data_IF_289711983909
#
_entry.id   IF_289711983909
#
_cell.length_a   1.000
_cell.length_b   1.000
_cell.length_c   1.000
_cell.angle_alpha   90.00
_cell.angle_beta   90.00
_cell.angle_gamma   90.00
#
_symmetry.space_group_name_H-M   'P 1'
#
loop_
_entity.id
_entity.type
_entity.pdbx_description
1 polymer ?
#
# COMPACT_ATOMS: atom_id res chain seq x y z
N UNK A 1 13.09 -14.47 30.56
CA UNK A 1 12.16 -14.88 29.51
C UNK A 1 10.84 -13.92 29.10
N UNK A 2 10.39 -13.20 30.38
CA UNK A 2 9.31 -12.91 30.37
C UNK A 2 9.00 -11.37 29.68
N UNK A 3 9.89 -10.36 29.53
CA UNK A 3 10.15 -8.90 28.95
C UNK A 3 9.66 -8.93 27.07
N UNK A 4 10.42 -10.13 26.65
CA UNK A 4 10.20 -10.38 25.43
C UNK A 4 8.58 -9.48 25.04
N UNK A 5 7.97 -11.02 25.26
CA UNK A 5 6.44 -10.99 25.24
C UNK A 5 5.73 -9.80 25.54
N UNK A 6 6.13 -8.99 26.32
CA UNK A 6 5.32 -7.69 27.33
C UNK A 6 5.44 -7.24 26.68
N UNK A 7 6.70 -6.21 25.77
CA UNK A 7 7.02 -5.21 24.59
C UNK A 7 6.63 -5.60 23.01
N UNK A 8 6.35 -6.60 22.78
CA UNK A 8 5.59 -7.39 21.63
C UNK A 8 4.52 -7.04 21.67
N UNK A 9 3.64 -7.63 22.72
CA UNK A 9 1.76 -6.82 22.92
C UNK A 9 1.89 -5.75 23.01
N UNK A 10 2.56 -4.58 23.34
CA UNK A 10 2.34 -3.32 23.48
C UNK A 10 2.69 -2.17 22.02
N UNK A 11 3.79 -3.20 21.07
CA UNK A 11 3.85 -2.78 19.78
C UNK A 11 2.97 -2.77 18.72
N UNK A 12 2.17 -4.27 18.95
CA UNK A 12 1.23 -4.59 18.27
C UNK A 12 -0.08 -4.03 18.57
N UNK A 13 -0.44 -3.32 20.03
CA UNK A 13 -1.72 -2.55 20.02
C UNK A 13 -2.30 -1.21 19.36
N UNK A 14 -3.37 -1.53 19.03
CA UNK A 14 -4.13 -0.03 18.03
C UNK A 14 -3.77 1.03 18.45
N UNK A 15 -3.61 2.22 17.51
CA UNK A 15 -3.01 3.58 17.94
C UNK A 15 -3.92 4.06 18.99
N UNK A 16 -5.12 3.94 18.94
CA UNK A 16 -6.05 4.82 20.24
C UNK A 16 -5.45 4.09 21.54
N UNK A 17 -5.72 2.23 21.40
CA UNK A 17 -5.11 1.85 22.91
C UNK A 17 -3.75 2.77 23.08
N UNK A 18 -2.83 2.52 22.22
CA UNK A 18 -1.99 3.21 22.59
C UNK A 18 -1.64 4.61 23.35
N UNK A 19 -2.24 5.30 22.53
CA UNK A 19 -2.60 6.91 23.15
C UNK A 19 -2.95 6.34 24.40
N UNK A 20 -4.55 6.41 24.27
CA UNK A 20 -4.59 6.51 25.55
C UNK A 20 -3.80 5.87 26.78
N UNK A 21 -3.05 4.77 26.86
CA UNK A 21 -2.24 4.45 27.79
C UNK A 21 -0.98 5.28 27.31
N UNK A 22 -0.10 5.75 26.97
CA UNK A 22 0.62 6.64 26.89
C UNK A 22 -0.03 7.76 28.14
N UNK A 23 -0.72 8.56 27.86
CA UNK A 23 -1.93 9.57 28.36
C UNK A 23 -2.05 9.09 29.84
N UNK A 24 -3.09 8.43 29.97
CA UNK A 24 -3.04 7.72 31.40
C UNK A 24 -1.81 7.78 32.20
N UNK A 25 -0.77 7.20 31.52
CA UNK A 25 0.10 6.39 32.37
C UNK A 25 1.07 7.86 32.69
N UNK A 26 1.31 9.42 31.77
CA UNK A 26 1.72 10.50 31.96
C UNK A 26 0.80 11.07 32.91
N UNK A 27 -0.08 11.19 32.75
CA UNK A 27 -1.17 11.72 33.98
C UNK A 27 -0.68 11.74 35.50
N UNK A 28 -0.50 10.02 35.50
CA UNK A 28 -1.21 9.44 37.13
C UNK A 28 0.40 9.96 36.91
N UNK A 29 2.05 9.66 36.53
CA UNK A 29 3.45 10.00 36.70
C UNK A 29 3.22 11.47 36.93
N UNK A 30 2.80 12.38 36.21
CA UNK A 30 3.19 14.02 36.21
C UNK A 30 1.86 13.88 37.58
N UNK A 31 0.68 13.42 38.27
CA UNK A 31 -0.20 13.45 39.16
C UNK A 31 0.92 13.76 40.62
N UNK A 32 1.29 12.32 40.67
CA UNK A 32 2.45 12.23 41.93
C UNK A 32 3.86 12.85 41.89
N UNK A 33 3.96 12.96 40.74
CA UNK A 33 5.24 14.22 41.20
C UNK A 33 4.58 15.55 41.32
N UNK A 34 3.90 16.17 40.71
CA UNK A 34 2.88 17.53 41.11
C UNK A 34 2.85 17.57 42.92
N UNK A 35 2.16 16.33 43.26
CA UNK A 35 1.53 16.02 44.72
C UNK A 35 2.87 16.30 45.43
N UNK A 36 3.97 14.93 45.01
CA UNK A 36 5.26 15.52 45.90
C UNK A 36 5.81 16.92 45.90
N UNK A 37 6.22 17.83 44.51
CA UNK A 37 6.02 19.24 44.36
C UNK A 37 5.65 19.98 45.11
N UNK A 38 4.63 20.20 45.57
CA UNK A 38 3.35 20.90 46.46
C UNK A 38 3.95 20.85 47.62
N UNK A 39 3.47 19.30 48.28
CA UNK A 39 4.08 19.06 49.88
C UNK A 39 5.60 19.82 49.80
N UNK A 40 6.39 19.56 48.75
CA UNK A 40 7.64 20.56 49.57
C UNK A 40 7.79 21.39 49.27
N UNK A 41 6.84 22.25 48.15
CA UNK A 41 6.81 23.82 48.28
C UNK A 41 5.92 24.36 49.59
N UNK A 42 5.39 23.33 50.25
CA UNK A 42 4.39 23.61 51.29
C UNK A 42 5.33 23.42 52.55
N UNK A 43 5.74 22.91 52.62
CA UNK A 43 6.58 22.69 53.75
C UNK A 43 8.14 23.59 53.83
N UNK A 44 8.67 24.33 52.56
CA UNK A 44 9.77 25.18 52.55
C UNK A 44 8.73 26.52 52.70
N UNK A 45 7.61 26.59 52.59
CA UNK A 45 6.83 28.20 52.48
C UNK A 45 6.78 28.26 54.18
N UNK A 46 6.24 26.92 54.78
CA UNK A 46 5.89 26.99 56.14
C UNK A 46 7.33 27.17 57.17
N UNK A 47 8.23 26.89 56.68
CA UNK A 47 9.43 26.82 57.46
C UNK A 47 10.39 28.50 57.26
N UNK A 48 9.76 29.22 55.92
CA UNK A 48 9.80 30.97 56.10
C UNK A 48 9.11 31.19 56.83
N UNK A 49 7.87 30.88 56.56
CA UNK A 49 7.20 32.02 57.40
C UNK A 49 6.75 31.58 58.81
N UNK A 50 7.64 30.89 59.35
CA UNK A 50 8.15 30.41 60.95
C UNK A 50 8.66 31.58 61.33
N UNK A 51 9.68 31.94 60.41
CA UNK A 51 11.11 33.03 60.79
C UNK A 51 10.61 34.22 61.18
N UNK A 52 9.20 34.93 60.62
CA UNK A 52 8.44 35.85 60.98
C UNK A 52 7.12 35.75 61.73
N UNK A 53 6.77 34.57 62.49
CA UNK A 53 5.41 34.45 63.51
C UNK A 53 6.31 33.89 64.87
N UNK A 54 5.48 35.09 65.38
CA UNK A 54 5.39 35.34 67.00
C UNK A 54 5.22 33.85 67.27
N UNK A 55 6.04 33.32 68.42
CA UNK A 55 6.13 31.31 68.42
C UNK A 55 4.70 31.87 69.75
N UNK A 56 4.95 32.72 70.45
CA UNK A 56 4.65 32.64 72.02
C UNK A 56 3.17 33.19 72.02
N UNK A 57 2.45 33.98 70.93
CA UNK A 57 1.65 34.10 70.10
C UNK A 57 0.62 32.89 69.69
N UNK A 58 1.52 31.97 69.22
CA UNK A 58 1.14 30.87 67.86
C UNK A 58 0.85 30.22 69.13
N UNK A 59 1.38 29.72 70.07
CA UNK A 59 1.02 28.47 71.02
C UNK A 59 0.13 28.79 72.00
N UNK A 60 -0.51 30.24 72.09
CA UNK A 60 -1.34 30.47 72.79
C UNK A 60 -2.33 30.22 72.18
N UNK A 61 -2.75 30.70 71.40
CA UNK A 61 -3.99 30.42 70.12
C UNK A 61 -3.75 29.34 69.82
N UNK A 62 -3.04 28.35 69.72
CA UNK A 62 -3.00 26.76 69.50
C UNK A 62 -3.90 26.12 70.90
N UNK A 63 -3.15 26.45 72.12
CA UNK A 63 -4.01 26.03 73.46
C UNK A 63 -5.27 26.65 73.92
N UNK A 64 -5.92 27.50 72.93
CA UNK A 64 -7.62 28.50 73.28
C UNK A 64 -8.64 27.64 72.71
N UNK A 65 -8.26 27.21 71.22
CA UNK A 65 -8.72 26.01 70.35
C UNK A 65 -9.01 24.68 70.86
N UNK A 66 -9.85 24.75 70.37
CA UNK A 66 -10.85 22.90 70.89
C UNK A 66 -9.74 22.25 69.95
N UNK A 67 -10.06 20.54 70.25
CA UNK A 67 -8.89 19.55 69.67
C UNK A 67 -9.20 19.26 68.05
N UNK A 68 -9.82 20.05 67.55
CA UNK A 68 -10.53 19.99 66.17
C UNK A 68 -9.88 20.65 65.29
N UNK A 69 -9.05 21.75 65.59
CA UNK A 69 -8.87 22.54 64.08
C UNK A 69 -7.46 22.34 63.70
N UNK A 70 -6.70 22.42 62.64
CA UNK A 70 -5.58 22.40 62.34
C UNK A 70 -4.69 23.28 62.20
N UNK A 71 -3.98 23.83 63.51
CA UNK A 71 -3.88 25.49 63.04
C UNK A 71 -2.87 25.46 62.22
N UNK A 72 -2.82 25.86 60.99
CA UNK A 72 -1.91 26.66 59.75
C UNK A 72 -1.10 27.90 60.35
N UNK A 73 0.07 27.43 59.93
CA UNK A 73 1.11 29.19 60.11
C UNK A 73 0.66 29.78 59.67
N UNK A 74 0.21 31.07 60.04
CA UNK A 74 -0.51 32.32 59.44
C UNK A 74 0.54 33.37 58.85
N UNK A 75 0.11 33.70 57.27
CA UNK A 75 0.91 34.00 56.67
C UNK A 75 1.67 35.21 56.76
N UNK A 76 2.92 35.52 56.91
CA UNK A 76 3.18 36.54 57.34
C UNK A 76 3.14 38.12 56.89
N UNK A 77 2.97 39.48 56.85
CA UNK A 77 2.85 40.76 56.12
C UNK A 77 4.11 40.49 55.38
N UNK A 78 3.75 41.09 54.12
CA UNK A 78 4.79 41.51 53.30
C UNK A 78 6.14 42.60 53.91
N UNK A 79 5.76 43.76 54.67
CA UNK A 79 6.06 44.68 55.07
C UNK A 79 7.21 43.81 56.55
N UNK A 80 6.96 43.00 56.91
CA UNK A 80 7.80 42.17 57.73
C UNK A 80 8.93 41.02 57.12
N UNK A 81 8.65 40.75 55.95
CA UNK A 81 9.54 39.64 55.58
C UNK A 81 10.72 40.33 54.38
N UNK A 82 12.01 39.80 54.31
CA UNK A 82 12.87 39.90 53.47
C UNK A 82 12.07 39.53 51.97
N UNK A 83 12.81 40.03 51.29
CA UNK A 83 12.49 40.27 49.62
C UNK A 83 13.04 39.24 49.06
N UNK A 84 13.76 38.36 49.48
CA UNK A 84 13.86 36.82 49.09
C UNK A 84 13.17 36.19 49.58
N UNK A 85 12.54 35.81 51.14
CA UNK A 85 11.49 34.94 51.29
C UNK A 85 10.37 35.56 51.16
N UNK A 86 9.95 36.59 50.91
CA UNK A 86 8.74 37.07 49.85
C UNK A 86 8.64 36.25 48.85
N UNK A 87 9.74 36.45 48.45
CA UNK A 87 9.93 35.97 46.34
C UNK A 87 9.19 34.31 46.47
N UNK A 88 10.17 33.42 47.81
CA UNK A 88 10.06 32.34 48.42
C UNK A 88 8.60 31.90 48.37
N UNK A 89 7.82 32.59 49.05
CA UNK A 89 6.85 32.59 49.48
C UNK A 89 5.69 32.65 48.19
N UNK A 90 5.88 33.49 47.33
CA UNK A 90 4.67 33.77 46.37
C UNK A 90 5.23 32.63 45.08
N UNK A 91 6.41 32.01 45.04
CA UNK A 91 7.25 31.03 44.17
C UNK A 91 6.62 29.50 44.36
N UNK A 92 6.06 29.44 45.78
CA UNK A 92 5.24 28.62 46.57
C UNK A 92 4.25 28.56 46.62
N UNK A 93 3.40 29.75 46.44
CA UNK A 93 1.96 29.90 46.31
C UNK A 93 1.61 29.38 44.32
N UNK A 94 2.66 30.05 43.65
CA UNK A 94 2.07 29.81 42.17
C UNK A 94 2.07 28.49 41.95
N UNK A 95 3.11 27.11 42.84
CA UNK A 95 3.23 25.97 42.20
C UNK A 95 2.36 25.27 43.28
N UNK A 96 1.72 26.22 44.52
CA UNK A 96 0.60 25.06 44.93
C UNK A 96 -0.76 25.06 44.07
N UNK A 97 -1.02 25.98 43.66
CA UNK A 97 -1.84 26.68 42.94
C UNK A 97 -1.95 26.57 41.12
N UNK A 98 -1.07 26.48 40.62
CA UNK A 98 -0.94 26.36 39.36
C UNK A 98 -0.31 24.74 39.38
N UNK A 99 0.70 24.36 40.11
CA UNK A 99 1.22 23.49 39.56
C UNK A 99 0.89 21.83 39.08
N UNK A 100 -0.10 21.17 39.25
CA UNK A 100 -0.78 20.31 38.81
C UNK A 100 -0.92 20.82 37.27
N UNK A 101 -1.39 21.66 37.06
CA UNK A 101 -1.94 22.13 35.74
C UNK A 101 -0.82 22.11 34.94
N UNK A 102 0.17 23.05 35.41
CA UNK A 102 1.55 22.68 34.92
C UNK A 102 2.19 21.66 34.22
N UNK A 103 2.32 20.64 35.34
CA UNK A 103 2.94 19.41 35.33
C UNK A 103 1.89 18.47 34.54
N UNK A 104 0.87 18.50 34.66
CA UNK A 104 -0.34 17.85 33.69
C UNK A 104 -0.17 18.00 32.26
N UNK A 105 -0.06 19.58 31.67
CA UNK A 105 0.13 19.80 30.10
C UNK A 105 1.62 19.46 30.10
N UNK A 106 2.61 19.99 30.75
CA UNK A 106 4.19 19.47 30.41
C UNK A 106 4.30 18.01 29.92
N UNK A 107 3.28 16.99 30.65
CA UNK A 107 3.27 15.46 30.86
C UNK A 107 2.22 15.19 29.85
N UNK A 108 1.33 15.21 29.48
CA UNK A 108 0.49 15.60 28.18
C UNK A 108 1.65 15.72 26.57
N UNK A 109 2.09 17.03 27.06
CA UNK A 109 2.85 17.26 25.71
C UNK A 109 4.08 16.23 25.76
N UNK A 110 4.86 16.09 26.64
CA UNK A 110 5.72 14.11 26.54
C UNK A 110 5.08 13.21 26.09
N UNK A 111 3.59 12.79 26.39
CA UNK A 111 3.25 11.34 26.26
C UNK A 111 3.00 11.39 24.79
N UNK A 112 1.87 13.04 24.17
CA UNK A 112 2.11 13.09 22.84
C UNK A 112 3.91 13.31 21.61
N UNK A 113 4.50 13.89 22.52
CA UNK A 113 5.58 13.31 21.16
C UNK A 113 6.45 11.98 21.84
N UNK A 114 6.57 11.11 22.65
CA UNK A 114 6.60 9.80 22.94
C UNK A 114 5.80 8.61 21.71
N UNK A 115 4.69 9.18 22.06
CA UNK A 115 3.81 8.22 21.07
C UNK A 115 3.66 8.66 19.74
N UNK A 116 4.18 9.95 18.78
CA UNK A 116 4.44 10.49 17.63
C UNK A 116 5.91 9.70 17.35
N UNK A 117 6.90 9.95 17.94
CA UNK A 117 8.25 9.22 17.82
C UNK A 117 8.21 7.67 17.89
N UNK A 118 7.30 6.97 18.67
CA UNK A 118 7.00 5.61 18.73
C UNK A 118 6.73 4.34 17.67
N UNK A 119 5.33 5.42 17.32
CA UNK A 119 4.18 5.28 16.54
C UNK A 119 4.01 5.07 15.30
N UNK A 120 4.00 6.64 15.18
CA UNK A 120 3.85 7.06 13.84
C UNK A 120 4.97 7.81 12.94
N UNK A 121 6.14 7.96 13.61
CA UNK A 121 7.17 8.86 12.72
C UNK A 121 7.97 7.32 11.44
N UNK A 122 8.56 6.00 12.53
CA UNK A 122 8.78 5.77 11.15
C UNK A 122 7.97 5.13 10.31
N UNK A 123 6.42 4.63 10.44
CA UNK A 123 5.92 4.05 9.45
C UNK A 123 5.62 5.02 8.39
N UNK A 124 5.48 6.49 8.65
CA UNK A 124 5.16 7.85 8.01
C UNK A 124 6.54 7.94 7.15
N UNK A 125 7.26 7.97 7.29
CA UNK A 125 8.52 7.74 6.39
C UNK A 125 8.85 6.85 5.57
N UNK A 126 8.59 5.52 6.14
CA UNK A 126 8.36 4.41 5.15
C UNK A 126 7.73 4.62 3.93
N UNK A 127 6.33 5.06 4.40
CA UNK A 127 5.74 5.49 3.43
C UNK A 127 5.63 6.52 2.47
N UNK A 128 6.19 7.08 3.11
CA UNK A 128 6.57 8.44 2.07
C UNK A 128 7.78 8.36 1.24
N UNK A 129 8.68 7.21 1.53
CA UNK A 129 10.01 6.81 0.65
C UNK A 129 9.37 5.89 -0.43
N UNK A 130 8.46 5.19 -0.07
CA UNK A 130 7.68 4.52 -0.96
C UNK A 130 6.85 5.04 -2.21
N UNK A 131 6.36 5.81 -1.69
CA UNK A 131 5.31 6.64 -2.72
C UNK A 131 6.27 7.51 -3.32
N UNK A 132 7.87 8.25 -2.83
CA UNK A 132 8.49 8.68 -4.17
C UNK A 132 9.39 8.12 -5.05
N UNK A 133 9.76 6.45 -4.02
CA UNK A 133 9.93 5.37 -5.43
C UNK A 133 9.16 5.12 -6.42
N UNK A 134 7.74 4.85 -5.90
CA UNK A 134 6.99 4.58 -7.34
C UNK A 134 6.57 5.70 -7.63
N UNK A 135 6.42 6.83 -7.32
CA UNK A 135 6.93 8.01 -8.56
C UNK A 135 8.16 8.38 -9.27
N UNK A 136 8.80 7.16 -8.96
CA UNK A 136 10.25 7.66 -9.90
C UNK A 136 10.34 6.31 -10.87
N UNK A 137 9.23 5.45 -10.88
CA UNK A 137 9.24 4.02 -11.41
C UNK A 137 10.15 3.06 -10.74
N UNK A 138 10.62 3.17 -9.68
CA UNK A 138 11.40 2.37 -8.80
C UNK A 138 9.91 1.78 -8.27
N UNK A 139 9.87 0.03 -8.37
CA UNK A 139 9.16 -1.02 -7.65
C UNK A 139 10.46 -1.57 -7.04
N UNK A 140 11.18 -1.98 -6.97
CA UNK A 140 12.08 -2.78 -6.02
C UNK A 140 12.13 -2.46 -4.99
N UNK A 141 11.42 -2.53 -4.42
CA UNK A 141 11.38 -2.37 -2.56
C UNK A 141 10.46 -3.17 -1.90
N UNK A 142 10.41 -2.89 -0.47
CA UNK A 142 9.74 -3.52 0.36
C UNK A 142 9.76 -2.96 1.81
N UNK A 143 8.21 -2.85 2.04
CA UNK A 143 8.02 -2.19 3.50
C UNK A 143 8.70 -3.27 4.46
N UNK A 144 9.17 -2.08 5.47
CA UNK A 144 9.58 -2.82 6.67
C UNK A 144 8.91 -2.84 7.76
N UNK A 145 7.50 -1.95 7.65
CA UNK A 145 6.92 -2.40 9.07
C UNK A 145 5.80 -3.26 9.33
N UNK A 146 6.32 -3.88 9.93
CA UNK A 146 5.85 -5.55 10.25
C UNK A 146 4.40 -5.28 11.28
N UNK A 147 4.33 -4.21 11.85
CA UNK A 147 3.29 -4.33 13.15
C UNK A 147 2.07 -4.31 12.54
N UNK A 148 1.15 -5.26 13.50
CA UNK A 148 -0.28 -5.32 13.55
C UNK A 148 -1.00 -4.49 13.97
N UNK A 149 -0.95 -3.10 13.96
CA UNK A 149 -1.62 -2.05 14.43
C UNK A 149 -2.14 -1.15 12.87
N UNK A 150 -2.98 0.14 13.19
CA UNK A 150 -3.70 0.34 12.06
C UNK A 150 -2.59 1.01 11.17
N UNK A 151 -1.15 1.54 11.16
CA UNK A 151 -0.05 1.57 10.30
C UNK A 151 0.39 0.79 9.80
N UNK A 152 0.95 -0.28 10.96
CA UNK A 152 0.71 -1.86 9.75
C UNK A 152 -0.26 -2.17 9.00
N UNK A 153 -1.75 -2.20 8.81
CA UNK A 153 -2.58 -2.54 8.02
C UNK A 153 -2.06 -1.91 6.75
N UNK A 154 -1.99 -0.18 6.99
CA UNK A 154 -1.82 0.70 5.62
C UNK A 154 -0.37 0.52 4.89
N UNK A 155 0.17 -0.13 5.75
CA UNK A 155 1.75 -0.81 5.01
C UNK A 155 1.22 -1.53 4.40
N UNK A 156 0.97 -2.60 4.63
CA UNK A 156 0.26 -3.97 3.90
C UNK A 156 -0.70 -4.09 2.80
N UNK A 157 -1.70 -2.69 2.66
CA UNK A 157 -2.55 -2.39 1.44
C UNK A 157 -1.68 -1.73 0.29
N UNK A 158 -0.66 -0.74 0.87
CA UNK A 158 0.26 0.06 0.28
C UNK A 158 0.95 -1.00 -0.68
N UNK A 159 1.94 -2.27 0.04
CA UNK A 159 2.59 -3.21 -0.13
C UNK A 159 1.99 -4.03 -1.16
N UNK A 160 0.86 -4.11 -1.19
CA UNK A 160 -0.15 -4.94 -2.19
C UNK A 160 -0.59 -4.14 -3.54
N UNK A 161 -0.63 -3.00 -3.24
CA UNK A 161 -0.92 -2.38 -4.21
C UNK A 161 0.67 -1.40 -5.09
N UNK A 162 1.60 -2.07 -4.44
CA UNK A 162 2.85 -2.11 -5.13
C UNK A 162 3.13 -3.48 -5.86
N UNK A 163 3.18 -4.47 -5.18
CA UNK A 163 2.82 -5.75 -6.00
C UNK A 163 2.36 -5.64 -7.01
N UNK A 164 0.92 -5.00 -6.97
CA UNK A 164 -0.63 -5.01 -8.33
C UNK A 164 0.01 -4.10 -9.50
N UNK A 165 1.29 -3.16 -9.13
CA UNK A 165 1.74 -2.18 -9.98
C UNK A 165 3.02 -2.96 -10.61
N UNK A 166 3.75 -3.54 -10.02
CA UNK A 166 4.87 -4.60 -10.26
C UNK A 166 4.63 -5.49 -11.63
N UNK A 167 3.55 -6.27 -10.94
CA UNK A 167 2.92 -7.32 -12.05
C UNK A 167 2.07 -6.67 -13.47
N UNK A 168 1.64 -5.40 -13.10
CA UNK A 168 1.04 -4.81 -14.31
C UNK A 168 1.92 -4.11 -15.19
N UNK A 169 2.76 -3.46 -14.57
CA UNK A 169 4.89 -3.56 -15.36
C UNK A 169 4.82 -4.55 -16.35
N UNK A 170 4.84 -5.52 -15.39
CA UNK A 170 5.69 -7.03 -16.08
C UNK A 170 4.65 -7.39 -17.33
N UNK A 171 3.35 -7.66 -16.93
CA UNK A 171 2.53 -7.37 -18.15
C UNK A 171 2.30 -6.98 -19.62
N UNK A 172 2.43 -5.58 -18.92
CA UNK A 172 2.98 -4.65 -20.08
C UNK A 172 3.51 -4.48 -20.86
N UNK A 173 5.33 -5.08 -20.65
CA UNK A 173 5.88 -5.16 -21.34
C UNK A 173 6.41 -6.80 -21.88
N UNK A 174 5.37 -7.43 -21.28
CA UNK A 174 5.50 -9.17 -22.40
C UNK A 174 4.18 -8.46 -22.90
N UNK A 175 3.36 -7.56 -23.14
CA UNK A 175 2.59 -7.48 -24.29
C UNK A 175 3.25 -6.40 -25.15
N UNK A 176 4.32 -5.96 -25.19
CA UNK A 176 4.70 -4.37 -25.93
C UNK A 176 5.75 -5.96 -26.56
N UNK A 177 6.78 -6.96 -26.39
CA UNK A 177 7.40 -7.79 -26.77
C UNK A 177 6.46 -8.88 -27.44
N UNK A 178 5.67 -9.35 -27.29
CA UNK A 178 4.69 -9.96 -28.14
C UNK A 178 4.13 -9.22 -29.44
N UNK A 179 3.91 -8.36 -29.22
CA UNK A 179 3.60 -7.31 -30.06
C UNK A 179 4.66 -6.82 -30.87
N UNK A 180 5.65 -6.75 -30.60
CA UNK A 180 6.91 -6.46 -31.56
C UNK A 180 7.49 -7.65 -32.42
N UNK A 181 7.65 -8.87 -31.81
CA UNK A 181 7.91 -10.28 -32.43
C UNK A 181 6.64 -10.39 -33.18
N UNK A 182 5.12 -10.45 -33.14
CA UNK A 182 4.15 -10.31 -34.51
C UNK A 182 4.84 -9.33 -35.19
N UNK A 183 4.97 -8.01 -34.93
CA UNK A 183 4.94 -7.50 -36.21
C UNK A 183 6.28 -8.09 -37.11
N UNK A 184 7.40 -8.31 -36.27
CA UNK A 184 8.41 -8.97 -36.97
C UNK A 184 8.58 -9.83 -37.91
N UNK A 185 7.30 -10.99 -37.40
CA UNK A 185 6.66 -12.03 -38.35
C UNK A 185 6.22 -11.75 -39.45
N UNK A 186 4.99 -11.01 -39.32
CA UNK A 186 4.12 -9.91 -40.08
C UNK A 186 4.92 -9.93 -41.23
N UNK A 187 5.95 -8.52 -40.91
CA UNK A 187 6.82 -8.06 -42.01
C UNK A 187 7.53 -8.99 -42.54
N UNK A 188 8.11 -10.18 -41.77
CA UNK A 188 8.71 -11.01 -42.92
C UNK A 188 8.00 -11.96 -43.96
N UNK A 189 6.46 -12.18 -43.10
CA UNK A 189 5.67 -13.06 -44.50
C UNK A 189 5.19 -12.31 -45.55
N UNK A 190 5.20 -11.18 -45.15
CA UNK A 190 4.67 -9.88 -46.48
C UNK A 190 6.06 -10.15 -47.61
N UNK A 191 6.94 -10.30 -46.76
CA UNK A 191 8.47 -9.90 -47.59
C UNK A 191 8.56 -10.90 -49.01
N UNK A 192 8.34 -12.07 -48.28
CA UNK A 192 8.64 -13.33 -48.91
C UNK A 192 7.62 -13.31 -50.57
N UNK A 193 6.35 -13.34 -50.36
CA UNK A 193 5.91 -12.97 -51.71
C UNK A 193 5.44 -12.22 -52.44
N UNK A 194 6.17 -10.79 -51.84
CA UNK A 194 6.88 -9.50 -52.65
C UNK A 194 7.71 -9.62 -53.66
N UNK A 195 9.29 -10.24 -52.97
CA UNK A 195 10.24 -10.67 -53.34
C UNK A 195 10.20 -11.74 -54.54
N UNK A 196 9.10 -13.04 -54.85
CA UNK A 196 8.84 -13.76 -55.49
C UNK A 196 8.17 -12.96 -56.66
N UNK A 197 6.80 -12.20 -56.18
CA UNK A 197 6.25 -11.14 -57.72
C UNK A 197 7.17 -10.65 -58.29
N UNK A 198 8.38 -9.46 -57.30
CA UNK A 198 9.46 -8.62 -57.96
C UNK A 198 10.23 -9.34 -58.83
N UNK A 199 10.43 -10.76 -58.91
CA UNK A 199 11.49 -11.18 -59.28
C UNK A 199 10.67 -12.15 -60.74
N UNK A 200 9.44 -12.22 -60.66
CA UNK A 200 8.60 -12.20 -62.10
C UNK A 200 8.26 -11.37 -62.60
N UNK A 201 8.55 -10.32 -62.10
CA UNK A 201 8.05 -8.61 -62.64
C UNK A 201 9.49 -8.51 -63.73
N UNK A 202 10.55 -8.57 -62.74
CA UNK A 202 11.68 -8.53 -63.38
C UNK A 202 12.22 -9.30 -64.76
N UNK A 203 12.33 -10.61 -64.46
CA UNK A 203 12.62 -11.41 -65.39
C UNK A 203 11.26 -11.16 -66.50
N UNK A 204 10.09 -10.46 -66.46
CA UNK A 204 8.78 -10.43 -67.59
C UNK A 204 9.99 -9.07 -68.31
N UNK A 205 9.83 -7.89 -67.39
CA UNK A 205 10.64 -6.75 -67.90
C UNK A 205 11.55 -6.87 -68.86
N UNK A 206 12.55 -8.30 -68.45
CA UNK A 206 13.80 -7.94 -69.23
C UNK A 206 13.83 -9.07 -70.38
N UNK A 207 13.06 -9.96 -70.17
CA UNK A 207 13.17 -11.45 -70.87
C UNK A 207 11.89 -11.03 -72.28
N UNK A 208 10.83 -10.46 -72.23
CA UNK A 208 9.90 -10.22 -73.24
C UNK A 208 10.09 -9.50 -74.58
N UNK A 209 10.79 -8.13 -73.90
CA UNK A 209 11.33 -7.18 -75.51
C UNK A 209 12.23 -7.75 -76.32
N UNK A 210 12.62 -8.95 -75.78
CA UNK A 210 14.24 -9.52 -76.50
C UNK A 210 13.58 -10.62 -77.25
N UNK A 211 11.97 -11.48 -76.95
CA UNK A 211 11.69 -12.74 -77.58
C UNK A 211 12.35 -13.62 -77.10
N UNK A 212 12.44 -13.66 -75.95
CA UNK A 212 13.44 -14.40 -75.31
C UNK A 212 12.58 -15.32 -74.39
N UNK A 213 11.23 -15.14 -74.26
CA UNK A 213 10.35 -16.23 -72.99
C UNK A 213 9.14 -16.32 -74.19
N UNK A 214 9.01 -17.70 -74.14
CA UNK A 214 8.01 -18.16 -74.67
C UNK A 214 6.88 -18.01 -74.13
N UNK A 215 5.45 -18.30 -75.08
CA UNK A 215 4.27 -17.60 -74.06
C UNK A 215 3.97 -18.66 -72.86
N UNK A 216 4.35 -19.74 -72.98
CA UNK A 216 4.14 -20.87 -71.82
C UNK A 216 4.46 -20.19 -70.51
N UNK A 217 5.95 -20.11 -70.48
CA UNK A 217 7.09 -19.56 -69.43
C UNK A 217 6.44 -18.36 -68.79
N UNK A 218 5.63 -17.47 -70.30
CA UNK A 218 5.20 -15.96 -69.05
C UNK A 218 3.90 -16.13 -68.56
N UNK A 219 3.08 -17.18 -69.35
CA UNK A 219 1.94 -17.43 -68.30
C UNK A 219 2.41 -18.40 -67.24
N UNK A 220 3.25 -18.73 -67.32
CA UNK A 220 3.51 -19.64 -65.88
C UNK A 220 4.08 -18.69 -65.14
N UNK A 221 4.72 -17.02 -64.95
CA UNK A 221 5.53 -16.11 -64.48
C UNK A 221 4.19 -15.49 -64.11
N UNK A 222 2.84 -15.26 -64.65
CA UNK A 222 2.11 -14.26 -64.39
C UNK A 222 0.71 -15.19 -63.41
N UNK A 223 0.93 -16.33 -63.73
CA UNK A 223 0.00 -17.35 -62.80
C UNK A 223 0.82 -17.57 -61.32
N UNK A 224 2.02 -17.51 -61.46
CA UNK A 224 2.91 -17.43 -60.25
C UNK A 224 2.97 -15.97 -59.40
N UNK A 225 2.94 -14.95 -60.05
CA UNK A 225 2.66 -13.96 -59.36
C UNK A 225 1.01 -13.48 -59.01
N UNK A 226 0.00 -13.94 -59.65
CA UNK A 226 -1.29 -14.18 -58.85
C UNK A 226 -1.31 -14.89 -58.14
N UNK A 227 -0.93 -16.33 -57.89
CA UNK A 227 -0.83 -17.09 -56.52
C UNK A 227 -0.54 -16.27 -55.32
N UNK A 228 0.47 -15.69 -55.68
CA UNK A 228 1.59 -15.00 -54.41
C UNK A 228 0.30 -13.83 -54.03
N UNK A 229 -0.19 -12.48 -55.28
CA UNK A 229 -1.71 -12.11 -54.19
C UNK A 229 -2.40 -12.93 -53.66
N UNK A 230 -2.83 -13.42 -53.90
CA UNK A 230 -4.15 -14.55 -53.70
C UNK A 230 -3.75 -15.30 -51.76
N UNK A 231 -2.34 -15.54 -51.78
CA UNK A 231 -1.91 -15.83 -50.80
C UNK A 231 -1.28 -14.67 -49.48
N UNK A 232 -1.29 -13.43 -50.36
CA UNK A 232 -1.40 -12.59 -49.30
C UNK A 232 -2.45 -12.22 -48.93
N UNK A 233 -3.59 -11.97 -49.66
CA UNK A 233 -5.03 -11.89 -49.26
C UNK A 233 -5.49 -12.71 -48.30
N UNK A 234 -4.94 -13.60 -48.65
CA UNK A 234 -5.56 -14.94 -47.17
C UNK A 234 -5.25 -14.47 -46.20
N UNK A 235 -3.76 -14.16 -45.89
CA UNK A 235 -3.03 -13.70 -44.74
C UNK A 235 -3.74 -12.16 -44.58
N UNK A 236 -4.01 -11.49 -44.63
CA UNK A 236 -4.74 -10.63 -44.27
C UNK A 236 -6.18 -10.63 -43.95
N UNK A 237 -6.46 -11.58 -44.35
CA UNK A 237 -7.78 -11.99 -43.89
C UNK A 237 -7.96 -12.98 -42.26
N UNK A 238 -7.04 -13.66 -42.50
CA UNK A 238 -6.54 -14.60 -41.29
C UNK A 238 -6.58 -13.80 -40.32
N UNK A 239 -5.35 -12.27 -40.02
CA UNK A 239 -5.46 -11.39 -39.59
C UNK A 239 -6.23 -10.55 -39.04
N UNK A 240 -7.11 -10.32 -40.31
CA UNK A 240 -8.13 -9.41 -39.35
C UNK A 240 -9.46 -10.21 -38.64
N UNK A 241 -9.35 -11.42 -39.07
CA UNK A 241 -10.42 -12.51 -38.14
C UNK A 241 -9.74 -12.52 -36.77
N UNK A 242 -8.22 -12.81 -36.85
CA UNK A 242 -7.71 -12.96 -35.42
C UNK A 242 -7.78 -11.38 -34.40
N UNK A 243 -7.86 -9.98 -35.08
CA UNK A 243 -7.84 -9.10 -34.49
C UNK A 243 -9.44 -9.31 -33.82
N UNK A 244 -10.22 -9.28 -34.54
CA UNK A 244 -11.87 -9.53 -34.07
C UNK A 244 -11.93 -10.25 -33.32
N UNK A 245 -11.01 -11.56 -33.20
CA UNK A 245 -11.19 -12.49 -32.25
C UNK A 245 -10.75 -11.59 -30.79
N UNK A 246 -9.87 -11.29 -30.95
CA UNK A 246 -9.02 -10.29 -29.54
C UNK A 246 -9.73 -9.17 -28.93
N UNK A 247 -10.87 -8.59 -30.21
CA UNK A 247 -11.93 -7.15 -29.44
C UNK A 247 -13.21 -8.33 -28.70
N UNK A 248 -13.41 -9.60 -29.34
CA UNK A 248 -14.71 -9.92 -28.25
C UNK A 248 -14.74 -10.33 -26.96
N UNK A 249 -15.79 -9.22 -26.14
CA UNK A 249 -16.03 -9.28 -25.20
C UNK A 249 -16.44 -11.17 -24.72
N UNK A 250 -15.54 -12.34 -23.95
CA UNK A 250 -15.78 -13.27 -23.50
C UNK A 250 -17.01 -13.38 -22.83
N UNK A 251 -17.85 -13.68 -23.22
CA UNK A 251 -19.33 -13.85 -22.39
C UNK A 251 -19.17 -15.04 -22.31
N UNK A 252 -18.87 -15.42 -21.15
CA UNK A 252 -18.62 -16.50 -19.79
C UNK A 252 -19.96 -16.98 -19.29
N UNK A 253 -20.79 -18.27 -19.95
CA UNK A 253 -21.82 -18.67 -19.54
C UNK A 253 -21.47 -20.55 -19.13
N UNK A 254 -22.79 -20.87 -18.13
CA UNK A 254 -22.33 -22.22 -17.95
C UNK A 254 -22.48 -23.24 -18.99
N UNK A 255 -22.05 -23.95 -19.64
CA UNK A 255 -22.61 -24.70 -21.05
C UNK A 255 -22.55 -26.14 -20.58
N UNK A 256 -23.80 -27.10 -20.24
CA UNK A 256 -23.42 -28.54 -20.16
C UNK A 256 -22.92 -29.13 -21.53
N UNK A 257 -21.67 -29.33 -20.73
CA UNK A 257 -21.10 -30.24 -21.66
C UNK A 257 -21.63 -31.54 -22.33
N UNK A 258 -22.14 -32.01 -22.09
CA UNK A 258 -23.00 -33.16 -22.57
C UNK A 258 -24.09 -32.80 -24.28
N UNK A 259 -24.51 -31.48 -23.89
CA UNK A 259 -25.18 -30.50 -24.83
C UNK A 259 -24.10 -30.26 -26.18
N UNK A 260 -22.89 -29.97 -25.55
CA UNK A 260 -21.52 -29.28 -26.44
C UNK A 260 -21.32 -30.54 -27.11
N UNK A 261 -20.80 -31.75 -26.60
CA UNK A 261 -20.52 -33.06 -27.12
C UNK A 261 -21.29 -33.47 -28.26
N UNK A 262 -22.49 -33.14 -27.94
CA UNK A 262 -23.63 -33.39 -29.22
C UNK A 262 -23.82 -33.07 -29.99
N UNK A 263 -23.64 -31.47 -30.01
CA UNK A 263 -23.49 -30.42 -31.31
C UNK A 263 -22.21 -30.69 -31.76
N UNK A 264 -21.24 -31.18 -31.05
CA UNK A 264 -19.84 -31.41 -32.36
C UNK A 264 -19.86 -32.99 -32.63
N UNK A 265 -20.52 -33.44 -31.65
CA UNK A 265 -20.73 -34.79 -32.80
C UNK A 265 -22.26 -34.57 -34.15
N UNK A 266 -22.90 -33.78 -34.09
CA UNK A 266 -23.63 -33.62 -35.27
C UNK A 266 -23.01 -32.99 -36.40
N UNK A 267 -21.79 -31.98 -35.83
CA UNK A 267 -21.08 -31.20 -36.98
C UNK A 267 -20.60 -31.93 -37.40
N UNK A 268 -19.56 -32.78 -36.27
CA UNK A 268 -18.31 -33.77 -37.37
C UNK A 268 -19.13 -35.17 -38.12
N UNK A 269 -20.49 -35.50 -38.15
CA UNK A 269 -21.29 -35.86 -38.55
C UNK A 269 -21.50 -35.68 -40.12
N UNK A 270 -21.85 -34.25 -40.43
CA UNK A 270 -22.07 -33.53 -41.33
C UNK A 270 -20.76 -33.22 -42.01
N UNK A 271 -20.16 -33.16 -41.47
CA UNK A 271 -18.05 -32.81 -42.38
C UNK A 271 -17.69 -34.15 -42.72
N UNK A 272 -17.84 -35.42 -42.08
CA UNK A 272 -17.52 -36.97 -42.15
C UNK A 272 -18.45 -37.33 -43.93
N UNK A 273 -19.54 -37.20 -43.74
CA UNK A 273 -20.41 -37.82 -44.51
C UNK A 273 -19.50 -37.15 -45.88
N UNK A 274 -19.38 -36.04 -46.07
CA UNK A 274 -18.37 -35.76 -47.03
C UNK A 274 -16.95 -35.87 -47.88
N UNK A 275 -16.46 -36.48 -46.73
CA UNK A 275 -14.95 -36.84 -46.64
C UNK A 275 -14.49 -38.52 -46.95
N UNK A 276 -15.57 -39.26 -46.63
CA UNK A 276 -15.04 -40.40 -46.20
C UNK A 276 -14.29 -41.18 -45.56
N UNK A 277 -14.14 -40.62 -44.18
CA UNK A 277 -13.39 -40.52 -43.18
C UNK A 277 -14.69 -41.46 -42.03
N UNK A 278 -13.97 -42.09 -40.66
CA UNK A 278 -14.41 -42.20 -39.78
C UNK A 278 -14.34 -41.55 -38.79
N UNK A 279 -14.99 -40.80 -37.54
CA UNK A 279 -14.99 -40.46 -36.63
C UNK A 279 -15.62 -41.18 -34.91
N UNK A 280 -14.78 -41.13 -34.56
CA UNK A 280 -14.96 -41.77 -33.00
C UNK A 280 -15.12 -40.66 -32.05
N UNK A 281 -15.98 -40.17 -31.36
CA UNK A 281 -15.80 -39.68 -30.04
C UNK A 281 -15.57 -40.27 -28.71
N UNK A 282 -14.55 -40.48 -28.02
CA UNK A 282 -14.42 -41.07 -27.09
C UNK A 282 -14.27 -40.14 -25.60
N UNK A 283 -15.37 -40.44 -24.68
CA UNK A 283 -15.33 -39.37 -23.36
C UNK A 283 -14.99 -40.44 -22.05
N UNK A 284 -13.69 -39.58 -21.90
CA UNK A 284 -12.83 -40.43 -20.67
C UNK A 284 -13.57 -40.45 -19.26
N UNK A 285 -13.91 -39.13 -18.98
CA UNK A 285 -14.18 -38.52 -17.57
C UNK A 285 -16.33 -38.25 -18.05
N UNK A 286 -17.20 -38.40 -17.09
CA UNK A 286 -18.60 -38.62 -17.92
C UNK A 286 -19.00 -37.29 -16.26
N UNK A 287 -18.10 -36.41 -15.39
CA UNK A 287 -18.88 -35.14 -14.33
C UNK A 287 -17.73 -34.13 -14.12
N UNK A 288 -17.76 -33.49 -15.10
CA UNK A 288 -17.40 -31.98 -14.75
C UNK A 288 -18.16 -30.65 -15.43
N UNK A 289 -18.45 -30.00 -14.86
CA UNK A 289 -19.09 -28.82 -15.19
C UNK A 289 -17.80 -27.76 -15.54
N UNK A 290 -17.38 -27.28 -16.74
CA UNK A 290 -16.71 -26.16 -17.20
C UNK A 290 -17.35 -25.47 -16.98
N UNK A 291 -16.78 -24.42 -16.59
CA UNK A 291 -17.10 -22.64 -16.83
C UNK A 291 -15.52 -22.04 -17.48
N UNK A 292 -16.66 -21.87 -19.13
CA UNK A 292 -15.31 -21.42 -19.79
C UNK A 292 -16.01 -19.60 -19.58
#
# INVERSE_FOLDING_TARGET
MGDGVSMEKIRNLSLKKTMVLYTILSLIVTFFLSVSIIEIAGQIQEEVWWKYVDQDEYYQAMNDRNENFEVVVPRPNQSKMSRMDWHISETCDFLQTYGVLLFSFAGCGIAVSLFYKNKLKRPIQELKMASQMIAEEDLDFHMAYENEDEMGMLCREFERMRGQLEENNRRLWQMIEDERVLRAAIAHDIRSPLAIMRGYQEMLLEFVPEDMLDQEKMMEMLRGGMLQIERMNHFIDSMRKMTKLEERELNCSVVDIRQLINQIEALAEVVVEKSEKNFTVTTVRESEILTA
#
